data_IF_827728192785
#
_entry.id   IF_827728192785
#
_cell.length_a   1.000
_cell.length_b   1.000
_cell.length_c   1.000
_cell.angle_alpha   90.00
_cell.angle_beta   90.00
_cell.angle_gamma   90.00
#
_symmetry.space_group_name_H-M   'P 1'
#
loop_
_entity.id
_entity.type
_entity.pdbx_description
1 polymer ?
#
# COMPACT_ATOMS: atom_id res chain seq x y z
N UNK A 1 -13.75 21.69 -11.25
CA UNK A 1 -12.23 21.68 -10.34
C UNK A 1 -11.36 20.14 -10.32
N UNK A 2 -10.73 19.78 -10.43
CA UNK A 2 -10.02 18.29 -10.61
C UNK A 2 -9.15 18.70 -9.21
N UNK A 3 -9.52 17.71 -8.23
CA UNK A 3 -8.85 17.46 -7.33
C UNK A 3 -7.31 17.23 -7.00
N UNK A 4 -7.04 17.85 -5.93
CA UNK A 4 -5.71 17.41 -5.93
C UNK A 4 -5.03 15.77 -5.76
N UNK A 5 -5.84 14.86 -5.16
CA UNK A 5 -6.02 13.47 -5.57
C UNK A 5 -6.11 13.07 -7.37
N UNK A 6 -6.62 13.80 -7.86
CA UNK A 6 -7.14 13.01 -9.40
C UNK A 6 -5.42 13.66 -10.24
N UNK A 7 -4.73 14.73 -10.10
CA UNK A 7 -4.13 15.46 -10.28
C UNK A 7 -2.66 14.65 -10.24
N UNK A 8 -2.57 14.50 -9.03
CA UNK A 8 -1.74 13.30 -8.21
C UNK A 8 -1.57 12.01 -8.97
N UNK A 9 -2.82 11.42 -9.31
CA UNK A 9 -3.13 10.35 -9.71
C UNK A 9 -2.76 10.45 -11.32
N UNK A 10 -2.97 11.23 -11.99
CA UNK A 10 -2.75 11.75 -13.85
C UNK A 10 -0.97 11.95 -13.92
N UNK A 11 -0.66 12.26 -12.60
CA UNK A 11 0.99 12.73 -12.96
C UNK A 11 2.09 11.40 -12.55
N UNK A 12 1.21 10.48 -11.47
CA UNK A 12 2.13 9.41 -11.73
C UNK A 12 1.75 8.30 -12.65
N UNK A 13 0.21 8.54 -13.69
CA UNK A 13 0.54 7.37 -14.88
C UNK A 13 1.07 7.85 -15.67
N UNK A 14 1.13 9.21 -16.15
CA UNK A 14 1.73 9.80 -17.11
C UNK A 14 3.67 9.55 -16.78
N UNK A 15 4.25 9.39 -15.56
CA UNK A 15 5.52 9.30 -15.53
C UNK A 15 5.77 7.70 -15.62
N UNK A 16 4.80 7.07 -15.85
CA UNK A 16 4.28 5.32 -15.76
C UNK A 16 5.56 5.12 -14.21
N UNK A 17 5.26 5.62 -13.03
CA UNK A 17 5.91 5.26 -12.05
C UNK A 17 5.65 3.63 -11.28
N UNK A 18 6.99 3.42 -10.47
CA UNK A 18 6.66 2.33 -9.89
C UNK A 18 6.18 3.04 -8.27
N UNK A 19 4.85 2.73 -7.78
CA UNK A 19 4.21 2.76 -6.70
C UNK A 19 4.44 1.54 -5.59
N UNK A 20 4.94 2.19 -4.42
CA UNK A 20 5.10 1.31 -3.14
C UNK A 20 4.10 1.52 -2.44
N UNK A 21 2.52 0.41 -2.19
CA UNK A 21 1.59 0.91 -1.22
C UNK A 21 1.96 0.33 0.08
N UNK A 22 1.53 1.35 1.21
CA UNK A 22 1.59 0.78 2.34
C UNK A 22 0.35 0.85 3.26
N UNK A 23 -0.35 -0.24 3.54
CA UNK A 23 -1.42 -0.37 4.11
C UNK A 23 -1.33 -0.58 5.60
N UNK A 24 -1.54 0.26 6.30
CA UNK A 24 -1.43 -0.22 8.52
C UNK A 24 -2.49 0.20 8.52
N UNK A 25 -2.94 -1.16 9.60
CA UNK A 25 -4.06 -1.53 10.18
C UNK A 25 -5.03 -1.29 9.74
N UNK A 26 -5.42 -0.84 8.85
CA UNK A 26 -6.96 -0.37 7.74
C UNK A 26 -7.75 -2.60 8.49
N UNK A 27 -8.44 -2.60 9.15
CA UNK A 27 -9.38 -3.55 9.35
C UNK A 27 -10.56 -3.63 8.49
N UNK A 28 -11.99 -4.45 9.36
CA UNK A 28 -13.25 -4.36 8.73
C UNK A 28 -13.99 -2.67 9.49
N UNK A 29 -13.17 -1.93 10.23
CA UNK A 29 -13.85 -0.39 10.32
C UNK A 29 -13.24 0.54 9.68
N UNK A 30 -12.76 -0.10 8.90
CA UNK A 30 -12.11 1.34 7.75
C UNK A 30 -12.34 0.90 6.16
N UNK A 31 -13.07 0.06 5.64
CA UNK A 31 -12.91 -0.64 4.62
C UNK A 31 -12.93 0.56 3.56
N UNK A 32 -12.73 1.54 3.64
CA UNK A 32 -12.48 3.07 2.69
C UNK A 32 -11.37 2.95 2.36
N UNK A 33 -10.24 2.76 3.52
CA UNK A 33 -8.74 2.56 2.91
C UNK A 33 -8.14 1.49 2.46
N UNK A 34 -9.01 0.84 2.58
CA UNK A 34 -9.23 -1.26 2.40
C UNK A 34 -8.77 -1.46 0.22
N UNK A 35 -10.28 -0.25 0.31
CA UNK A 35 -10.73 -0.32 -0.92
C UNK A 35 -10.30 0.19 -1.90
N UNK A 36 -9.69 1.57 -1.22
CA UNK A 36 -8.67 2.41 -2.10
C UNK A 36 -7.21 1.70 -2.30
N UNK A 37 -6.68 1.43 -1.42
CA UNK A 37 -5.47 0.46 -1.26
C UNK A 37 -5.12 -1.06 -2.63
N UNK A 38 -6.13 -1.60 -2.58
CA UNK A 38 -6.81 -2.53 -3.26
C UNK A 38 -6.70 -1.68 -5.12
N UNK A 39 -7.65 -1.15 -5.00
CA UNK A 39 -7.93 0.02 -6.32
C UNK A 39 -6.72 0.59 -7.10
N UNK A 40 -5.86 0.86 -6.07
CA UNK A 40 -4.23 1.41 -6.68
C UNK A 40 -3.14 0.09 -6.90
N UNK A 41 -3.36 -0.54 -6.03
CA UNK A 41 -2.95 -1.99 -6.50
C UNK A 41 -2.80 -2.31 -7.98
N UNK A 42 -4.48 -2.50 -8.21
CA UNK A 42 -4.50 -3.31 -9.29
C UNK A 42 -5.27 -2.29 -10.91
N UNK A 43 -4.37 -0.92 -10.35
CA UNK A 43 -4.98 -0.08 -11.81
C UNK A 43 -3.48 0.00 -12.59
N UNK A 44 -3.87 -0.76 -13.86
CA UNK A 44 -3.13 -0.67 -15.33
C UNK A 44 -2.37 0.05 -15.53
N UNK A 45 -2.48 1.73 -14.62
CA UNK A 45 -2.06 2.66 -15.27
C UNK A 45 -0.89 2.95 -14.79
N UNK A 46 -0.20 2.04 -13.91
CA UNK A 46 0.99 1.70 -13.46
C UNK A 46 1.51 0.83 -12.50
N UNK A 47 2.70 0.54 -12.48
CA UNK A 47 3.01 -0.63 -11.76
C UNK A 47 3.33 -0.16 -9.93
N UNK A 48 2.62 -1.11 -9.19
CA UNK A 48 2.20 -0.91 -7.78
C UNK A 48 2.76 -2.31 -6.88
N UNK A 49 3.94 -2.01 -6.23
CA UNK A 49 4.41 -3.37 -4.87
C UNK A 49 3.17 -2.87 -4.14
N UNK A 50 2.60 -3.66 -3.20
CA UNK A 50 1.46 -3.68 -1.84
C UNK A 50 2.19 -3.98 -0.74
N UNK A 51 2.17 -3.46 0.30
CA UNK A 51 2.40 -4.46 1.85
C UNK A 51 1.31 -4.13 2.85
N UNK A 52 0.78 -5.24 2.71
CA UNK A 52 -0.26 -4.85 4.27
C UNK A 52 0.16 -5.41 5.57
N UNK A 53 0.26 -4.41 6.21
CA UNK A 53 0.15 -4.72 8.09
C UNK A 53 -1.04 -4.82 8.55
N UNK A 54 -0.78 -5.44 9.51
CA UNK A 54 -2.52 -6.21 10.07
C UNK A 54 -2.37 -6.77 11.51
N UNK A 55 -2.80 -6.29 12.58
CA UNK A 55 -2.21 -7.59 14.11
C UNK A 55 -3.17 -8.79 13.30
N UNK A 56 -4.10 -8.50 13.46
CA UNK A 56 -4.47 -10.27 12.86
C UNK A 56 -3.83 -10.65 11.14
N UNK A 57 -3.73 -12.16 11.39
CA UNK A 57 -3.71 -12.78 9.89
C UNK A 57 -4.23 -12.53 9.19
N UNK A 58 -5.79 -12.63 9.47
CA UNK A 58 -6.80 -13.20 8.18
C UNK A 58 -7.19 -11.88 7.78
N UNK A 59 -6.47 -10.43 8.69
CA UNK A 59 -6.51 -9.07 8.06
C UNK A 59 -5.35 -8.25 7.51
N UNK A 60 -4.29 -9.07 7.68
CA UNK A 60 -2.94 -8.69 6.96
C UNK A 60 -2.52 -9.24 5.65
N UNK A 61 -3.71 -10.49 4.89
CA UNK A 61 -4.06 -10.79 3.69
C UNK A 61 -4.51 -10.07 2.84
N UNK A 62 -4.04 -10.21 1.42
CA UNK A 62 -4.28 -10.01 0.11
C UNK A 62 -5.20 -11.35 -0.57
N UNK A 63 -6.63 -10.46 -0.77
CA UNK A 63 -6.79 -11.47 -1.53
C UNK A 63 -6.41 -11.91 -2.82
N UNK A 64 -6.58 -13.23 -3.46
CA UNK A 64 -5.91 -13.77 -4.55
C UNK A 64 -6.56 -13.57 -5.99
N UNK A 65 -7.66 -12.70 -5.42
CA UNK A 65 -8.35 -11.68 -6.65
C UNK A 65 -7.71 -10.63 -7.22
N UNK A 66 -7.28 -9.58 -6.32
CA UNK A 66 -6.08 -8.44 -6.45
C UNK A 66 -5.01 -9.17 -6.63
N UNK A 67 -4.23 -10.06 -6.14
CA UNK A 67 -2.92 -10.51 -6.57
C UNK A 67 -2.93 -11.12 -7.80
N UNK A 68 -4.13 -11.78 -8.63
CA UNK A 68 -3.93 -11.84 -10.60
C UNK A 68 -4.08 -11.03 -11.04
N UNK A 69 -5.15 -9.87 -10.47
CA UNK A 69 -5.35 -8.76 -11.41
C UNK A 69 -4.11 -7.70 -11.50
N UNK A 70 -3.13 -7.58 -10.35
CA UNK A 70 -2.41 -6.60 -10.38
C UNK A 70 -0.37 -7.51 -11.39
N UNK A 71 0.12 -6.81 -11.95
CA UNK A 71 1.34 -6.95 -12.44
C UNK A 71 2.40 -6.98 -10.73
N UNK A 72 2.33 -6.62 -9.95
CA UNK A 72 3.19 -6.35 -8.91
C UNK A 72 3.19 -7.28 -7.77
N UNK A 73 3.55 -7.26 -6.82
CA UNK A 73 3.94 -8.01 -5.39
C UNK A 73 3.02 -7.44 -4.17
N UNK A 74 2.95 -8.42 -4.05
CA UNK A 74 2.52 -8.67 -2.28
C UNK A 74 3.65 -8.78 -0.94
N UNK A 75 3.44 -8.05 0.13
CA UNK A 75 3.80 -8.59 1.11
C UNK A 75 2.44 -7.97 2.36
N UNK A 76 2.69 -9.71 2.87
CA UNK A 76 1.38 -9.76 4.17
C UNK A 76 2.21 -9.88 5.32
N UNK A 77 1.94 -8.92 6.47
CA UNK A 77 2.78 -8.81 7.70
C UNK A 77 2.20 -8.93 8.78
N UNK A 78 1.75 -10.15 9.64
CA UNK A 78 1.01 -9.44 10.67
C UNK A 78 1.59 -9.08 11.92
N UNK A 79 1.67 -7.66 12.00
CA UNK A 79 2.08 -6.91 12.73
C UNK A 79 0.84 -5.56 13.24
N UNK A 80 0.84 -5.39 14.23
CA UNK A 80 0.54 -4.03 14.77
C UNK A 80 1.02 -2.63 13.98
N UNK A 81 0.31 -1.86 13.88
CA UNK A 81 0.06 -0.38 12.90
C UNK A 81 1.53 0.07 14.34
N UNK A 82 1.66 -0.01 15.19
CA UNK A 82 2.77 0.83 15.98
C UNK A 82 4.07 0.85 16.17
N UNK A 83 4.17 -0.67 16.28
CA UNK A 83 5.45 -1.26 16.47
C UNK A 83 5.66 -1.52 14.69
N UNK A 84 5.47 -1.63 13.89
CA UNK A 84 5.35 -1.55 12.50
C UNK A 84 5.88 -0.06 11.63
N UNK A 85 5.03 0.94 12.55
CA UNK A 85 5.78 2.46 11.95
C UNK A 85 7.04 2.91 12.97
N UNK A 86 7.37 2.11 14.09
CA UNK A 86 8.51 2.42 14.83
C UNK A 86 9.63 1.84 13.87
N UNK A 87 9.53 0.48 13.67
CA UNK A 87 10.45 -0.31 12.58
C UNK A 87 10.78 -0.05 11.57
N UNK A 88 9.84 0.95 10.64
CA UNK A 88 9.93 1.69 9.31
C UNK A 88 10.67 2.95 9.77
N UNK A 89 10.70 3.75 10.61
CA UNK A 89 11.17 5.08 11.19
C UNK A 89 12.13 4.60 11.43
N UNK A 90 13.21 3.65 12.45
CA UNK A 90 14.23 2.73 12.46
C UNK A 90 14.85 2.32 11.60
N UNK A 91 14.66 2.11 10.48
CA UNK A 91 15.03 1.33 9.45
C UNK A 91 15.59 2.76 8.30
N UNK A 92 14.30 4.11 8.55
CA UNK A 92 14.77 5.08 7.67
C UNK A 92 15.71 6.00 8.55
N UNK A 93 15.94 5.94 9.69
CA UNK A 93 17.07 6.77 10.39
C UNK A 93 18.33 5.99 10.20
N UNK A 94 18.15 4.67 10.38
CA UNK A 94 19.19 4.37 10.00
C UNK A 94 20.25 4.27 8.54
N UNK A 95 18.98 4.10 7.53
CA UNK A 95 19.57 4.28 6.40
C UNK A 95 20.21 6.27 5.86
N UNK A 96 19.62 7.02 6.85
CA UNK A 96 19.84 8.41 6.59
C UNK A 96 20.72 8.83 7.33
N UNK A 97 21.85 7.83 8.27
CA UNK A 97 23.14 7.96 8.84
C UNK A 97 24.44 8.06 7.93
N UNK A 98 24.03 7.25 6.71
CA UNK A 98 25.56 7.06 6.03
C UNK A 98 24.78 7.52 4.29
#
# INVERSE_FOLDING_TARGET
QTSHYDTFKSNIAKIKAKLLIIELGAGTAVPTVRCESERAFTDQKWTADFIRINPLVEHSMVDDYYKKKSNGKTIEIALDALTASQLIDEAIMKISKH
#
